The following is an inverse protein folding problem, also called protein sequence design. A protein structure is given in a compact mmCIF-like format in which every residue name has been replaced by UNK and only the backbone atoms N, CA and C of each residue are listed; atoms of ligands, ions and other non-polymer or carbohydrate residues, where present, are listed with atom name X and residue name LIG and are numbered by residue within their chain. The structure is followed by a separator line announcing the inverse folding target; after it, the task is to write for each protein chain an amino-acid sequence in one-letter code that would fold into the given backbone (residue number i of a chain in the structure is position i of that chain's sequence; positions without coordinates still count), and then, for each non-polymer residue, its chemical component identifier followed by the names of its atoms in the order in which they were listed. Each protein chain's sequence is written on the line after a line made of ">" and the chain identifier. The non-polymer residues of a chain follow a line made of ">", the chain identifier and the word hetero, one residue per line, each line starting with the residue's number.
data_IF_414315278704
#
_entry.id   IF_414315278704
#
_cell.length_a   1.000
_cell.length_b   1.000
_cell.length_c   1.000
_cell.angle_alpha   90.00
_cell.angle_beta   90.00
_cell.angle_gamma   90.00
#
_symmetry.space_group_name_H-M   'P 1'
#
loop_
_entity.id
_entity.type
_entity.pdbx_description
1 polymer ?
#
# COMPACT_ATOMS: atom_id res chain seq x y z
N UNK A 1 33.75 49.95 -11.79
CA UNK A 1 34.71 49.81 -12.91
C UNK A 1 34.45 49.18 -13.89
N UNK A 2 34.35 50.23 -15.07
CA UNK A 2 34.97 50.83 -15.63
C UNK A 2 35.76 50.20 -16.93
N UNK A 3 35.89 48.96 -17.99
CA UNK A 3 36.70 49.51 -19.03
C UNK A 3 36.44 49.30 -20.37
N UNK A 4 35.90 50.48 -21.14
CA UNK A 4 35.33 50.36 -22.31
C UNK A 4 36.93 50.64 -23.06
N UNK A 5 36.97 49.36 -24.29
CA UNK A 5 37.75 49.92 -25.46
C UNK A 5 37.46 50.13 -26.55
N UNK A 6 37.29 51.95 -26.97
CA UNK A 6 37.22 51.96 -28.33
C UNK A 6 38.36 51.24 -28.94
N UNK A 7 38.61 50.91 -30.55
CA UNK A 7 38.96 51.53 -31.55
C UNK A 7 38.17 51.01 -33.35
N UNK A 8 38.09 51.76 -33.77
CA UNK A 8 38.84 53.02 -35.17
C UNK A 8 37.86 52.05 -36.56
N UNK A 9 37.52 52.54 -37.08
CA UNK A 9 37.58 52.30 -38.98
C UNK A 9 38.79 52.32 -39.09
N UNK A 10 38.51 51.23 -40.85
CA UNK A 10 39.47 51.41 -41.81
C UNK A 10 38.60 51.23 -42.95
N UNK A 11 38.29 52.04 -43.49
CA UNK A 11 37.94 52.38 -44.76
C UNK A 11 38.60 51.44 -46.03
N UNK A 12 38.03 50.80 -46.78
CA UNK A 12 38.23 49.68 -47.99
C UNK A 12 38.00 49.68 -49.06
N UNK A 13 37.16 50.57 -49.71
CA UNK A 13 36.17 50.13 -50.89
C UNK A 13 37.04 49.61 -51.96
N UNK A 14 36.99 48.21 -51.94
CA UNK A 14 37.19 47.42 -53.52
C UNK A 14 36.10 47.15 -53.93
N UNK A 15 35.76 47.77 -54.95
CA UNK A 15 34.42 48.10 -56.28
C UNK A 15 34.94 46.49 -57.10
N UNK A 16 34.23 45.54 -56.03
CA UNK A 16 34.34 43.99 -57.16
C UNK A 16 32.65 43.91 -57.86
N UNK A 17 33.68 44.04 -59.38
CA UNK A 17 32.44 43.72 -60.26
C UNK A 17 31.46 42.16 -60.11
N UNK A 18 30.48 42.54 -59.40
CA UNK A 18 29.63 41.12 -59.79
C UNK A 18 29.18 40.69 -60.89
N UNK A 19 30.34 39.66 -61.94
CA UNK A 19 29.47 38.96 -63.00
C UNK A 19 28.74 38.46 -62.82
N UNK A 20 27.43 38.78 -63.18
CA UNK A 20 25.70 38.17 -63.12
C UNK A 20 25.83 37.17 -63.97
N UNK A 21 26.22 35.93 -63.24
CA UNK A 21 26.15 34.55 -64.02
C UNK A 21 24.49 34.50 -63.86
N UNK A 22 24.09 34.87 -65.26
CA UNK A 22 22.72 34.49 -65.94
C UNK A 22 22.73 32.76 -65.60
N UNK A 23 22.48 32.68 -64.77
CA UNK A 23 21.27 31.05 -64.84
C UNK A 23 20.33 30.82 -65.69
N UNK A 24 20.64 30.28 -66.91
CA UNK A 24 19.42 30.15 -67.92
C UNK A 24 18.24 28.86 -67.14
N UNK A 25 17.13 29.94 -67.18
CA UNK A 25 15.77 28.64 -66.34
C UNK A 25 15.77 27.96 -67.67
N UNK A 26 16.04 26.69 -66.76
CA UNK A 26 16.15 25.50 -67.50
C UNK A 26 14.39 25.89 -67.03
N UNK A 27 13.32 25.65 -68.12
CA UNK A 27 11.85 25.11 -67.62
C UNK A 27 11.76 23.99 -67.96
N UNK A 28 11.08 24.04 -66.51
CA UNK A 28 11.10 22.79 -65.95
C UNK A 28 9.80 21.84 -66.73
N UNK A 29 10.29 20.81 -66.88
CA UNK A 29 9.17 20.10 -68.24
C UNK A 29 7.82 19.17 -67.39
N UNK A 30 6.87 18.90 -67.82
CA UNK A 30 5.66 18.13 -66.86
C UNK A 30 6.80 16.82 -66.38
N UNK A 31 7.27 16.02 -66.79
CA UNK A 31 8.21 14.80 -66.73
C UNK A 31 8.36 14.91 -65.45
N UNK A 32 9.52 16.23 -65.52
CA UNK A 32 10.25 16.96 -63.86
C UNK A 32 9.64 17.02 -63.22
N UNK A 33 7.89 17.08 -62.96
CA UNK A 33 7.01 17.79 -62.29
C UNK A 33 6.24 16.47 -61.63
N UNK A 34 6.13 15.01 -62.45
CA UNK A 34 5.65 13.95 -62.53
C UNK A 34 6.54 12.92 -61.40
N UNK A 35 7.54 13.27 -61.65
CA UNK A 35 8.64 12.58 -60.97
C UNK A 35 9.04 12.79 -59.68
N UNK A 36 9.26 14.36 -59.47
CA UNK A 36 9.11 14.82 -58.29
C UNK A 36 7.92 14.56 -57.56
N UNK A 37 6.70 14.64 -57.94
CA UNK A 37 5.30 14.01 -57.04
C UNK A 37 5.90 12.73 -57.09
N UNK A 38 6.39 11.83 -57.65
CA UNK A 38 6.21 10.35 -57.20
C UNK A 38 7.55 10.22 -56.38
N UNK A 39 8.43 10.60 -56.38
CA UNK A 39 9.58 10.84 -55.91
C UNK A 39 8.85 11.32 -53.78
N UNK A 40 8.03 12.34 -54.07
CA UNK A 40 7.65 12.87 -53.05
C UNK A 40 6.75 12.23 -52.32
N UNK A 41 5.72 11.58 -52.98
CA UNK A 41 4.94 10.69 -52.77
C UNK A 41 5.27 9.41 -51.59
N UNK A 42 5.97 9.00 -52.28
CA UNK A 42 7.19 8.13 -51.75
C UNK A 42 7.94 8.00 -50.54
N UNK A 43 8.23 9.33 -50.54
CA UNK A 43 8.98 10.02 -49.10
C UNK A 43 8.00 9.81 -48.17
N UNK A 44 6.94 10.52 -48.37
CA UNK A 44 5.60 10.93 -47.78
C UNK A 44 5.40 9.26 -46.98
N UNK A 45 4.94 8.46 -47.83
CA UNK A 45 5.08 6.85 -47.31
C UNK A 45 5.61 6.39 -46.47
N UNK A 46 6.81 6.44 -46.65
CA UNK A 46 8.39 5.84 -45.77
C UNK A 46 8.16 6.89 -44.60
N UNK A 47 7.87 8.12 -44.10
CA UNK A 47 7.90 9.07 -43.19
C UNK A 47 6.91 8.54 -42.68
N UNK A 48 5.74 8.52 -43.03
CA UNK A 48 4.35 8.44 -42.35
C UNK A 48 4.34 6.68 -41.49
N UNK A 49 5.26 5.86 -42.47
CA UNK A 49 5.12 4.39 -41.92
C UNK A 49 5.65 4.43 -40.55
N UNK A 50 7.31 5.43 -40.90
CA UNK A 50 8.24 5.60 -39.55
C UNK A 50 8.01 6.20 -38.61
N UNK A 51 6.76 7.08 -38.62
CA UNK A 51 5.94 7.60 -37.15
C UNK A 51 5.25 7.20 -36.96
N UNK A 52 4.28 5.94 -37.60
CA UNK A 52 3.53 4.98 -37.06
C UNK A 52 4.59 3.71 -36.01
N UNK A 53 5.28 3.55 -36.19
CA UNK A 53 6.32 2.83 -35.71
C UNK A 53 6.80 3.47 -34.59
N UNK A 54 7.27 4.57 -34.54
CA UNK A 54 7.60 5.07 -33.68
C UNK A 54 6.69 5.64 -32.58
N UNK A 55 5.08 5.66 -32.91
CA UNK A 55 4.19 6.06 -31.95
C UNK A 55 3.80 4.84 -31.64
N UNK A 56 3.62 3.55 -31.92
CA UNK A 56 3.37 2.46 -31.42
C UNK A 56 4.68 1.93 -30.44
N UNK A 57 5.98 2.21 -30.68
CA UNK A 57 7.06 2.16 -29.31
C UNK A 57 6.82 2.88 -28.19
N UNK A 58 6.42 3.90 -28.73
CA UNK A 58 6.29 5.33 -27.34
C UNK A 58 5.22 4.70 -26.62
N UNK A 59 3.72 4.42 -26.87
CA UNK A 59 2.76 4.06 -26.30
C UNK A 59 3.03 2.80 -25.76
N UNK A 60 4.63 1.83 -26.00
CA UNK A 60 3.83 0.95 -25.53
C UNK A 60 5.33 0.77 -24.35
N UNK A 61 5.93 1.91 -24.58
CA UNK A 61 6.88 2.16 -23.34
C UNK A 61 6.32 3.12 -21.93
N UNK A 62 5.74 4.18 -22.72
CA UNK A 62 5.35 4.44 -21.37
C UNK A 62 4.10 3.88 -20.57
N UNK A 63 2.91 3.06 -21.47
CA UNK A 63 2.60 2.56 -20.67
C UNK A 63 3.29 0.73 -19.94
N UNK A 64 4.23 0.73 -20.06
CA UNK A 64 4.79 -0.24 -19.16
C UNK A 64 5.67 0.41 -17.99
N UNK A 65 5.87 1.63 -18.43
CA UNK A 65 5.87 2.65 -17.10
C UNK A 65 5.13 3.08 -15.99
N UNK A 66 3.62 2.71 -16.77
CA UNK A 66 2.41 3.12 -15.97
C UNK A 66 2.29 2.19 -15.10
N UNK A 67 2.53 0.79 -15.76
CA UNK A 67 2.08 -0.24 -15.04
C UNK A 67 3.20 -0.90 -14.05
N UNK A 68 4.22 -0.32 -13.90
CA UNK A 68 5.27 -0.48 -13.07
C UNK A 68 5.32 0.84 -12.06
N UNK A 69 4.94 2.00 -12.63
CA UNK A 69 4.52 2.71 -11.54
C UNK A 69 3.41 2.50 -10.74
N UNK A 70 2.42 2.32 -11.08
CA UNK A 70 1.10 1.18 -10.53
C UNK A 70 1.39 0.41 -9.21
N UNK A 71 2.37 -0.74 -9.84
CA UNK A 71 2.80 -1.88 -8.97
C UNK A 71 3.39 -1.61 -7.96
N UNK A 72 4.77 -0.74 -7.91
CA UNK A 72 5.75 -0.36 -7.13
C UNK A 72 4.97 0.83 -6.34
N UNK A 73 3.85 1.73 -6.05
CA UNK A 73 3.26 2.75 -5.74
C UNK A 73 2.48 1.76 -4.53
N UNK A 74 1.32 0.83 -4.90
CA UNK A 74 0.86 -0.19 -4.33
C UNK A 74 1.57 -0.69 -3.33
N UNK A 75 2.44 -1.55 -3.95
CA UNK A 75 3.46 -2.44 -2.92
C UNK A 75 4.22 -1.67 -2.25
N UNK A 76 4.56 -0.20 -2.57
CA UNK A 76 5.31 0.46 -1.02
C UNK A 76 4.01 1.17 -0.28
N UNK A 77 3.05 1.53 -0.98
CA UNK A 77 2.14 1.81 0.37
C UNK A 77 1.43 0.59 1.47
N UNK A 78 1.23 0.26 0.71
CA UNK A 78 0.85 -1.34 1.40
C UNK A 78 2.55 -2.15 2.74
N UNK A 79 3.31 -2.04 2.38
CA UNK A 79 4.89 -2.40 2.91
C UNK A 79 4.89 -1.05 3.75
N UNK A 80 4.82 0.25 3.94
CA UNK A 80 4.37 0.96 4.90
C UNK A 80 2.99 0.91 5.80
N UNK A 81 2.24 0.38 5.48
CA UNK A 81 1.08 0.18 6.50
C UNK A 81 1.39 -1.28 7.33
N UNK A 82 1.95 -2.42 6.46
CA UNK A 82 2.46 -3.35 7.25
C UNK A 82 3.57 -3.55 8.43
N UNK A 83 4.83 -2.57 7.99
CA UNK A 83 5.69 -2.31 8.93
C UNK A 83 5.42 -1.05 10.19
N UNK A 84 4.16 -0.85 9.85
CA UNK A 84 3.43 0.09 11.30
C UNK A 84 2.46 -0.71 11.60
N UNK A 85 2.32 -1.96 11.12
CA UNK A 85 0.83 -2.71 11.77
C UNK A 85 1.41 -2.78 13.39
N UNK A 86 0.55 -2.66 14.42
CA UNK A 86 1.06 -3.19 15.71
C UNK A 86 1.71 -1.87 16.39
N UNK A 87 2.08 -0.63 15.93
CA UNK A 87 2.59 0.39 16.40
C UNK A 87 1.35 0.99 17.69
N UNK A 88 2.21 1.02 18.51
CA UNK A 88 1.13 1.64 19.90
C UNK A 88 0.23 0.31 20.88
N UNK A 89 0.03 -0.71 20.06
CA UNK A 89 -0.75 -1.95 20.25
C UNK A 89 0.18 -2.99 21.36
N UNK A 90 1.34 -3.30 20.56
CA UNK A 90 2.42 -4.21 21.51
C UNK A 90 2.44 -3.78 22.52
N UNK A 91 2.53 -2.52 23.30
CA UNK A 91 3.11 -2.41 24.80
C UNK A 91 1.88 -3.31 26.14
N UNK A 92 0.73 -3.23 25.38
CA UNK A 92 -0.50 -3.63 25.85
C UNK A 92 -1.15 -5.14 25.41
N UNK A 93 -0.66 -5.73 24.82
CA UNK A 93 -0.63 -6.59 23.83
C UNK A 93 -1.17 -8.19 24.59
N UNK A 94 -0.54 -8.10 26.25
CA UNK A 94 -1.53 -9.19 27.12
C UNK A 94 -2.76 -8.91 27.47
N UNK A 95 -3.29 -7.40 27.59
CA UNK A 95 -4.29 -7.14 28.18
C UNK A 95 -5.50 -7.54 26.94
N UNK A 96 -5.11 -7.54 25.85
CA UNK A 96 -5.94 -8.04 24.77
C UNK A 96 -6.67 -9.46 24.38
N UNK A 97 -5.89 -9.91 25.29
CA UNK A 97 -5.78 -11.78 24.88
C UNK A 97 -7.42 -12.36 25.44
N UNK A 98 -7.98 -11.32 26.16
CA UNK A 98 -9.21 -11.65 26.74
C UNK A 98 -10.70 -10.80 26.05
N UNK A 99 -10.49 -9.70 24.81
CA UNK A 99 -10.93 -9.55 24.68
C UNK A 99 -11.80 -9.90 23.59
N UNK A 100 -13.36 -9.48 23.48
CA UNK A 100 -13.95 -10.86 22.73
C UNK A 100 -13.78 -10.56 21.32
N UNK A 101 -13.46 -11.65 20.89
CA UNK A 101 -13.66 -11.95 18.85
C UNK A 101 -15.00 -12.45 18.49
N UNK A 102 -15.33 -11.43 17.26
CA UNK A 102 -16.10 -11.67 17.06
C UNK A 102 -16.41 -11.85 15.22
N UNK A 103 -16.65 -12.16 14.53
CA UNK A 103 -16.84 -12.85 13.39
C UNK A 103 -16.95 -11.78 12.21
N UNK A 104 -16.99 -9.95 12.84
CA UNK A 104 -16.50 -8.91 12.02
C UNK A 104 -15.46 -8.43 12.65
N UNK A 105 -14.61 -8.31 11.52
CA UNK A 105 -12.91 -8.04 12.18
C UNK A 105 -13.31 -6.22 12.60
N UNK A 106 -14.42 -6.03 12.15
CA UNK A 106 -14.59 -4.43 12.41
C UNK A 106 -15.16 -4.05 13.69
N UNK A 107 -15.58 -4.78 14.13
CA UNK A 107 -16.51 -5.24 15.78
C UNK A 107 -15.15 -5.60 16.71
N UNK A 108 -14.30 -6.62 16.20
CA UNK A 108 -13.43 -7.16 16.69
C UNK A 108 -12.05 -6.14 17.86
N UNK A 109 -12.47 -6.83 19.05
CA UNK A 109 -11.55 -5.56 20.04
C UNK A 109 -10.08 -6.37 19.96
N UNK A 110 -9.96 -7.20 19.46
CA UNK A 110 -8.83 -7.89 19.77
C UNK A 110 -7.62 -7.55 18.96
N UNK A 111 -6.68 -6.59 19.52
CA UNK A 111 -6.01 -5.69 18.26
C UNK A 111 -5.00 -6.65 17.94
N UNK A 112 -5.31 -7.46 16.83
CA UNK A 112 -4.42 -8.03 15.52
C UNK A 112 -4.08 -7.21 14.86
N UNK A 113 -2.25 -7.51 15.08
CA UNK A 113 -1.73 -5.99 14.25
C UNK A 113 -2.25 -6.04 12.67
N UNK A 114 -2.05 -7.09 12.00
CA UNK A 114 -2.36 -7.42 10.68
C UNK A 114 -3.40 -8.59 10.38
N UNK A 115 -4.57 -9.07 9.76
CA UNK A 115 -5.34 -9.80 9.12
C UNK A 115 -5.53 -9.79 7.61
N UNK A 116 -4.54 -11.07 7.03
CA UNK A 116 -5.00 -11.38 5.56
C UNK A 116 -6.48 -11.90 5.56
N UNK A 117 -7.48 -11.59 4.78
CA UNK A 117 -8.36 -12.84 3.96
C UNK A 117 -8.16 -12.89 2.50
N UNK A 118 -7.98 -14.26 2.52
CA UNK A 118 -7.15 -14.63 1.67
C UNK A 118 -8.44 -15.41 0.86
N UNK A 119 -8.78 -14.72 -0.50
CA UNK A 119 -9.94 -14.93 -1.36
C UNK A 119 -10.03 -16.35 -1.97
N UNK A 120 -9.58 -17.61 -1.73
CA UNK A 120 -9.42 -18.45 -1.93
C UNK A 120 -9.35 -19.20 -3.16
N UNK A 121 -8.77 -18.13 -4.62
CA UNK A 121 -8.54 -18.36 -5.65
C UNK A 121 -7.39 -17.57 -6.08
N UNK A 122 -6.09 -18.10 -6.70
CA UNK A 122 -4.81 -17.58 -6.85
C UNK A 122 -5.74 -16.56 -8.45
N UNK A 123 -6.41 -16.15 -9.10
CA UNK A 123 -7.01 -15.40 -9.86
C UNK A 123 -7.69 -14.40 -9.25
N UNK A 124 -7.68 -13.90 -8.25
CA UNK A 124 -8.28 -13.23 -6.95
C UNK A 124 -7.59 -12.62 -6.46
N UNK A 125 -7.71 -11.06 -5.92
CA UNK A 125 -7.19 -10.63 -4.90
C UNK A 125 -7.60 -10.92 -3.62
N UNK A 126 -6.30 -11.14 -2.48
CA UNK A 126 -6.95 -10.53 -1.19
C UNK A 126 -7.37 -9.85 -0.82
N UNK A 127 -7.69 -9.65 0.80
CA UNK A 127 -8.28 -8.26 1.82
C UNK A 127 -6.76 -8.43 2.75
N UNK A 128 -6.16 -7.31 3.02
CA UNK A 128 -5.75 -7.03 4.35
C UNK A 128 -6.56 -5.83 5.21
N UNK A 129 -6.33 -6.44 6.79
CA UNK A 129 -6.69 -5.31 7.72
C UNK A 129 -5.19 -5.25 8.18
N UNK A 130 -5.19 -3.99 8.40
CA UNK A 130 -3.86 -3.13 9.05
C UNK A 130 -4.40 -2.21 10.18
N UNK A 131 -3.66 -2.32 12.12
CA UNK A 131 -4.39 -2.09 12.82
C UNK A 131 -3.16 -1.35 13.50
N UNK A 132 -3.51 -0.30 13.90
CA UNK A 132 -2.11 0.64 14.43
C UNK A 132 -2.96 1.81 15.54
N UNK A 133 -1.78 2.42 16.40
CA UNK A 133 -2.29 3.30 17.25
C UNK A 133 -1.50 4.81 16.56
N UNK A 134 -2.22 5.56 16.49
CA UNK A 134 -1.54 7.26 16.04
C UNK A 134 -2.05 7.85 17.17
N UNK A 135 -1.62 7.60 18.51
CA UNK A 135 -1.52 7.78 20.07
C UNK A 135 0.13 8.49 19.60
N UNK A 136 0.14 9.88 20.38
CA UNK A 136 1.27 10.65 20.82
C UNK A 136 2.66 9.40 21.32
N UNK A 137 1.66 8.66 22.16
CA UNK A 137 2.89 8.15 22.88
C UNK A 137 1.62 6.43 23.26
N UNK A 138 2.39 5.44 23.24
CA UNK A 138 1.90 3.91 23.74
C UNK A 138 1.83 3.71 24.98
N UNK A 139 2.23 4.80 25.78
CA UNK A 139 2.33 4.13 27.22
C UNK A 139 0.48 3.88 27.89
N UNK A 140 0.13 3.11 28.37
CA UNK A 140 -1.13 2.72 29.09
C UNK A 140 -1.24 3.40 30.16
N UNK A 141 -2.43 3.82 30.46
CA UNK A 141 -3.10 4.20 31.45
C UNK A 141 -3.46 3.47 32.54
N UNK A 142 -2.92 3.12 33.83
CA UNK A 142 -3.76 2.26 34.47
C UNK A 142 -4.47 2.78 35.40
N UNK A 143 -5.90 2.19 35.77
CA UNK A 143 -6.83 2.49 36.70
C UNK A 143 -6.59 2.74 38.09
N UNK A 144 -6.52 3.59 38.70
CA UNK A 144 -6.89 4.06 39.75
C UNK A 144 -8.01 3.13 40.72
N UNK A 145 -9.54 3.27 40.09
CA UNK A 145 -10.41 2.75 40.41
C UNK A 145 -11.31 1.91 39.73
N UNK A 146 -11.79 1.15 39.97
CA UNK A 146 -13.30 0.11 39.39
C UNK A 146 -13.67 1.49 38.36
N UNK A 147 -14.28 0.84 37.49
CA UNK A 147 -15.25 1.95 36.86
C UNK A 147 -17.09 1.27 36.69
N UNK A 148 -17.41 2.03 36.81
CA UNK A 148 -18.86 1.60 36.28
C UNK A 148 -19.83 1.58 35.11
N UNK A 149 -20.41 0.92 34.66
CA UNK A 149 -21.00 1.65 33.45
C UNK A 149 -21.10 2.57 33.15
N UNK A 150 -20.54 3.50 32.40
CA UNK A 150 -21.03 5.15 32.42
C UNK A 150 -19.93 6.23 31.67
N UNK A 151 -20.00 7.02 32.24
CA UNK A 151 -18.82 8.20 31.32
C UNK A 151 -17.47 8.78 32.02
N UNK A 152 -16.91 7.60 33.02
CA UNK A 152 -15.85 8.23 33.59
C UNK A 152 -14.92 7.26 33.88
N UNK A 153 -13.33 7.77 33.44
CA UNK A 153 -12.42 6.63 34.12
C UNK A 153 -11.59 6.95 35.16
N UNK A 154 -11.30 6.83 36.05
CA UNK A 154 -10.60 7.67 36.66
C UNK A 154 -8.90 6.94 36.28
N UNK A 155 -7.79 7.39 36.11
CA UNK A 155 -6.48 6.79 35.85
C UNK A 155 -5.78 7.70 36.84
N UNK A 156 -4.31 7.01 36.87
CA UNK A 156 -3.58 7.38 36.91
C UNK A 156 -2.10 8.75 36.50
N UNK A 157 -2.20 8.65 35.00
CA UNK A 157 -1.49 9.29 34.68
C UNK A 157 -1.95 9.16 33.33
N UNK A 158 -2.39 10.39 32.26
CA UNK A 158 -2.73 10.58 30.76
C UNK A 158 -1.35 10.77 29.72
N UNK A 159 -0.33 10.24 29.84
CA UNK A 159 0.57 10.60 29.11
C UNK A 159 0.34 10.34 27.38
N UNK A 160 0.21 11.84 26.79
CA UNK A 160 -0.16 10.78 25.37
C UNK A 160 -1.36 10.90 24.81
N UNK A 161 -2.55 10.90 25.97
CA UNK A 161 -4.01 10.87 25.69
C UNK A 161 -4.50 12.83 25.40
N UNK A 162 -5.16 12.84 24.59
CA UNK A 162 -6.17 13.95 24.09
C UNK A 162 -7.77 14.00 23.86
N UNK A 163 -8.05 14.79 24.43
CA UNK A 163 -9.64 15.34 24.23
C UNK A 163 -9.94 15.03 22.92
N UNK A 164 -10.30 14.02 22.19
CA UNK A 164 -11.11 13.69 21.16
C UNK A 164 -10.09 11.97 20.74
N UNK A 165 -9.26 11.42 21.26
CA UNK A 165 -8.81 10.77 21.30
C UNK A 165 -9.46 9.42 21.15
N UNK A 166 -9.74 8.31 20.31
CA UNK A 166 -10.20 7.07 20.50
C UNK A 166 -9.69 6.27 21.71
N UNK A 167 -9.96 5.53 22.53
CA UNK A 167 -9.34 5.13 23.22
C UNK A 167 -9.88 3.63 23.61
N UNK A 168 -9.55 2.52 24.13
CA UNK A 168 -9.78 1.11 24.48
C UNK A 168 -9.31 1.10 25.78
N UNK A 169 -10.42 0.35 26.59
CA UNK A 169 -10.31 0.21 28.17
C UNK A 169 -10.26 -1.39 28.11
N UNK A 170 -9.26 -1.75 28.79
CA UNK A 170 -9.40 -3.54 29.16
C UNK A 170 -8.79 -4.10 30.48
N UNK A 171 -9.16 -5.25 30.79
CA UNK A 171 -9.12 -5.71 32.14
C UNK A 171 -8.69 -7.37 31.29
N UNK A 172 -8.01 -7.88 32.68
CA UNK A 172 -7.47 -9.55 32.27
C UNK A 172 -8.65 -10.22 31.91
N UNK A 173 -9.43 -9.62 32.67
CA UNK A 173 -10.87 -10.72 32.89
C UNK A 173 -11.23 -10.75 31.38
N UNK A 174 -11.04 -10.21 30.76
CA UNK A 174 -11.64 -9.96 29.15
C UNK A 174 -12.36 -9.17 28.80
N UNK A 175 -12.64 -7.89 29.80
CA UNK A 175 -13.71 -6.70 29.74
C UNK A 175 -12.94 -6.07 29.36
N UNK A 176 -13.26 -5.50 27.61
CA UNK A 176 -12.99 -4.67 26.89
C UNK A 176 -13.79 -3.60 26.05
N UNK A 177 -13.63 -2.12 25.95
CA UNK A 177 -14.70 -1.48 25.29
C UNK A 177 -13.52 -0.17 24.94
N UNK A 178 -14.25 -0.10 23.52
CA UNK A 178 -13.60 1.41 23.12
C UNK A 178 -14.65 2.12 23.21
N UNK A 179 -14.34 3.44 23.36
CA UNK A 179 -14.69 4.99 23.51
C UNK A 179 -13.66 6.20 23.24
N UNK A 180 -14.51 7.58 22.95
CA UNK A 180 -13.80 8.52 22.62
C UNK A 180 -13.98 9.59 23.45
N UNK A 181 -12.88 10.14 23.93
CA UNK A 181 -12.21 10.97 24.91
C UNK A 181 -12.87 12.22 24.86
N UNK A 182 -13.69 12.76 25.58
CA UNK A 182 -14.48 14.09 25.76
C UNK A 182 -14.37 14.91 26.59
N UNK A 183 -13.36 14.64 27.95
CA UNK A 183 -12.42 15.63 28.81
C UNK A 183 -11.84 14.92 29.33
N UNK A 184 -10.19 15.92 29.88
CA UNK A 184 -9.50 15.21 30.68
C UNK A 184 -8.93 16.31 32.02
N UNK A 185 -9.39 15.79 32.99
CA UNK A 185 -9.43 16.85 34.55
C UNK A 185 -8.21 16.07 35.00
N UNK A 186 -8.30 16.99 36.21
CA UNK A 186 -7.39 16.56 37.50
C UNK A 186 -8.31 16.20 38.80
N UNK A 187 -8.85 15.07 39.10
CA UNK A 187 -9.65 14.82 40.03
C UNK A 187 -8.96 14.54 41.56
N UNK A 188 -7.89 14.50 41.57
CA UNK A 188 -7.45 14.53 43.18
C UNK A 188 -5.49 14.54 42.69
N UNK A 189 -4.73 14.29 43.78
CA UNK A 189 -3.54 14.16 43.31
C UNK A 189 -3.27 13.06 42.81
N UNK A 190 -2.36 12.56 41.75
CA UNK A 190 -2.26 11.06 41.25
C UNK A 190 -3.70 10.36 40.71
N UNK A 191 -4.75 11.31 40.52
CA UNK A 191 -5.87 11.15 40.16
C UNK A 191 -6.21 11.73 38.86
N UNK A 192 -6.66 11.13 37.57
CA UNK A 192 -6.84 12.18 36.63
C UNK A 192 -8.67 11.25 36.12
N UNK A 193 -9.01 12.32 36.23
CA UNK A 193 -10.49 11.71 34.90
C UNK A 193 -10.48 12.23 33.61
N UNK A 194 -10.98 10.61 33.17
CA UNK A 194 -11.25 10.69 31.78
C UNK A 194 -12.31 10.84 31.60
N UNK A 195 -13.36 11.49 31.20
CA UNK A 195 -14.63 12.03 30.67
C UNK A 195 -14.84 11.01 29.74
N UNK A 196 -15.52 10.53 29.32
CA UNK A 196 -15.59 9.28 27.45
C UNK A 196 -16.87 9.54 27.56
N UNK A 197 -17.67 8.69 25.88
CA UNK A 197 -18.84 8.66 25.71
C UNK A 197 -19.20 7.52 26.51
N UNK A 198 -20.43 7.54 26.83
CA UNK A 198 -20.99 6.23 28.01
C UNK A 198 -20.82 4.85 26.97
N UNK A 199 -20.59 4.40 28.07
CA UNK A 199 -20.34 2.63 28.04
C UNK A 199 -21.11 1.61 28.92
N UNK A 200 -21.34 0.98 27.97
CA UNK A 200 -22.36 0.05 29.04
C UNK A 200 -21.30 -1.39 29.63
N UNK A 201 -20.33 -1.31 30.40
CA UNK A 201 -19.25 -2.55 30.75
C UNK A 201 -18.53 -1.67 32.15
N UNK A 202 -18.77 -2.67 32.98
CA UNK A 202 -17.90 -2.74 34.33
C UNK A 202 -16.60 -2.57 33.97
N UNK A 203 -15.38 -2.40 34.47
CA UNK A 203 -14.26 -2.55 34.58
C UNK A 203 -13.67 -2.39 35.93
N UNK A 204 -12.90 -3.57 36.30
CA UNK A 204 -12.13 -3.74 37.68
C UNK A 204 -11.18 -2.68 37.77
N UNK A 205 -10.33 -2.07 38.86
CA UNK A 205 -9.75 -1.06 38.86
C UNK A 205 -7.95 -1.41 38.55
N UNK A 206 -7.96 -3.32 38.27
CA UNK A 206 -6.71 -3.50 37.59
C UNK A 206 -6.72 -3.07 35.74
N UNK A 207 -7.75 -2.51 36.00
CA UNK A 207 -7.92 -2.60 34.19
C UNK A 207 -6.81 -1.33 33.59
N UNK A 208 -6.28 -1.17 32.06
CA UNK A 208 -6.00 -0.16 31.65
C UNK A 208 -6.31 0.40 30.51
N UNK A 209 -6.31 1.38 30.35
CA UNK A 209 -6.45 3.02 29.21
C UNK A 209 -5.93 2.75 28.14
N UNK A 210 -5.93 2.72 26.88
CA UNK A 210 -4.83 3.08 25.78
C UNK A 210 -5.31 3.85 24.64
N UNK A 211 -4.76 5.34 24.69
CA UNK A 211 -4.85 5.87 23.32
C UNK A 211 -4.73 5.29 22.00
N UNK A 212 -5.57 5.21 21.10
CA UNK A 212 -5.54 4.59 19.81
C UNK A 212 -5.16 6.14 18.74
N UNK A 213 -5.18 7.20 19.36
CA UNK A 213 -4.98 8.29 18.74
C UNK A 213 -6.58 8.74 18.48
N UNK A 214 -6.20 10.51 17.74
CA UNK A 214 -7.26 11.13 17.28
C UNK A 214 -8.55 9.94 16.68
N UNK A 215 -9.92 10.12 17.37
CA UNK A 215 -11.56 9.52 16.84
C UNK A 215 -11.05 9.51 15.36
N UNK A 216 -10.82 10.38 14.82
CA UNK A 216 -10.94 10.65 13.34
C UNK A 216 -9.86 10.14 12.46
N UNK A 217 -8.83 9.70 13.12
CA UNK A 217 -7.66 8.63 12.17
C UNK A 217 -8.04 7.45 12.20
N UNK A 218 -7.92 7.05 10.94
CA UNK A 218 -7.63 5.27 10.80
C UNK A 218 -7.08 4.65 11.79
N UNK A 219 -7.75 4.35 12.78
CA UNK A 219 -6.51 2.99 13.54
C UNK A 219 -7.12 1.49 13.01
N UNK A 220 -7.64 1.32 12.18
CA UNK A 220 -8.38 0.07 11.72
C UNK A 220 -8.58 0.33 9.72
N UNK A 221 -7.53 -0.03 9.38
CA UNK A 221 -7.96 0.04 8.26
C UNK A 221 -7.54 -1.45 6.84
N UNK A 222 -8.62 -1.36 5.99
CA UNK A 222 -9.06 -2.21 4.91
C UNK A 222 -8.16 -1.87 3.82
N UNK A 223 -7.77 -2.69 3.37
CA UNK A 223 -6.83 -2.48 1.91
C UNK A 223 -7.39 -3.78 1.38
N UNK A 224 -8.11 -3.26 -0.09
CA UNK A 224 -9.31 -4.27 -1.17
C UNK A 224 -8.50 -3.71 -2.48
N UNK A 225 -8.78 -4.72 -3.50
CA UNK A 225 -8.62 -4.62 -4.76
C UNK A 225 -10.14 -4.97 -5.35
N UNK A 226 -10.80 -3.43 -5.69
CA UNK A 226 -12.07 -3.79 -6.38
C UNK A 226 -12.16 -2.71 -7.96
N UNK A 227 -12.68 -3.57 -8.90
CA UNK A 227 -12.27 -3.29 -10.05
C UNK A 227 -11.35 -3.00 -10.63
N UNK A 228 -10.25 -3.39 -10.35
CA UNK A 228 -9.07 -3.14 -10.72
C UNK A 228 -7.86 -1.91 -9.87
N UNK A 229 -9.00 -1.14 -8.99
CA UNK A 229 -8.38 -0.15 -7.72
C UNK A 229 -8.03 -0.57 -6.63
N UNK A 230 -6.65 -0.39 -6.01
CA UNK A 230 -6.40 -0.55 -4.72
C UNK A 230 -7.53 0.65 -4.29
N UNK A 231 -7.71 -0.33 -2.69
CA UNK A 231 -8.16 1.18 -1.63
C UNK A 231 -8.18 0.94 -0.42
N UNK A 232 -7.85 2.09 0.30
CA UNK A 232 -8.21 1.97 1.67
C UNK A 232 -9.69 2.18 2.17
N UNK A 233 -9.95 1.22 3.27
CA UNK A 233 -11.27 2.09 3.74
C UNK A 233 -10.68 1.80 5.45
N UNK A 234 -11.41 2.82 6.42
CA UNK A 234 -11.15 3.07 7.54
C UNK A 234 -12.67 2.28 8.01
N UNK A 235 -12.46 0.73 8.35
CA UNK A 235 -13.67 0.27 8.65
C UNK A 235 -14.03 0.74 10.41
N UNK A 236 -12.97 1.15 10.78
CA UNK A 236 -13.03 1.34 13.00
C UNK A 236 -14.04 2.63 12.50
N UNK A 237 -14.12 3.23 11.63
CA UNK A 237 -15.06 5.03 11.58
C UNK A 237 -16.32 4.45 10.49
N UNK A 238 -16.25 3.70 10.19
CA UNK A 238 -17.22 3.21 9.27
C UNK A 238 -17.11 3.92 7.61
N UNK A 239 -15.78 4.55 6.91
CA UNK A 239 -15.78 5.37 6.18
C UNK A 239 -16.01 4.70 4.82
N UNK A 240 -16.57 5.43 3.98
CA UNK A 240 -16.30 5.13 2.25
C UNK A 240 -14.53 4.47 1.62
N UNK A 241 -14.60 4.18 1.41
CA UNK A 241 -13.37 3.66 0.10
C UNK A 241 -12.54 4.43 -0.16
N UNK A 242 -11.49 4.86 0.23
CA UNK A 242 -10.40 6.14 -0.67
C UNK A 242 -9.88 5.15 -1.90
N UNK A 243 -9.99 5.57 -2.86
CA UNK A 243 -9.55 5.06 -4.10
C UNK A 243 -7.67 5.36 -4.25
N UNK A 244 -6.56 4.55 -4.06
CA UNK A 244 -4.78 4.91 -4.19
C UNK A 244 -4.56 4.50 -5.32
N UNK A 245 -4.79 3.71 -6.28
CA UNK A 245 -4.33 3.33 -7.54
C UNK A 245 -4.88 2.45 -7.76
N UNK A 246 -4.88 2.69 -9.34
CA UNK A 246 -5.60 1.59 -10.93
C UNK A 246 -4.89 0.93 -11.32
N UNK A 247 -5.62 0.45 -12.46
CA UNK A 247 -4.48 -0.77 -13.26
C UNK A 247 -4.04 -1.99 -12.30
N UNK A 248 -4.20 -2.39 -11.23
CA UNK A 248 -4.02 -3.66 -10.44
C UNK A 248 -5.23 -4.87 -10.88
N UNK A 249 -4.22 -5.71 -11.36
CA UNK A 249 -4.85 -7.23 -11.47
C UNK A 249 -5.09 -8.30 -10.15
N UNK A 250 -3.84 -8.20 -9.49
CA UNK A 250 -3.77 -8.99 -8.29
C UNK A 250 -3.15 -8.59 -6.98
N UNK A 251 -3.79 -8.72 -5.62
CA UNK A 251 -2.81 -8.60 -4.59
C UNK A 251 -2.57 -10.03 -3.87
N UNK A 252 -1.42 -10.23 -3.37
CA UNK A 252 -1.51 -11.65 -2.46
C UNK A 252 -0.66 -11.10 -1.26
N UNK A 253 -1.29 -12.02 -0.39
CA UNK A 253 -0.64 -11.89 0.77
C UNK A 253 -0.25 -12.88 1.30
N UNK A 254 0.68 -13.55 2.49
CA UNK A 254 1.29 -14.63 2.92
C UNK A 254 1.78 -13.75 4.32
N UNK A 255 1.47 -14.83 5.27
CA UNK A 255 2.06 -15.13 6.62
C UNK A 255 3.56 -15.52 6.34
N UNK A 256 4.84 -15.24 7.15
CA UNK A 256 5.79 -15.15 7.11
C UNK A 256 6.16 -15.94 8.80
N UNK A 257 6.65 -17.37 8.78
CA UNK A 257 5.78 -18.14 9.90
C UNK A 257 6.97 -18.43 10.68
N UNK A 258 7.25 -18.66 11.74
CA UNK A 258 8.37 -19.05 12.98
C UNK A 258 7.80 -20.58 13.42
N UNK A 259 8.44 -21.46 12.68
CA UNK A 259 7.28 -22.69 12.86
C UNK A 259 7.84 -23.41 14.37
N UNK A 260 9.14 -23.60 15.03
CA UNK A 260 10.21 -23.62 15.87
C UNK A 260 10.02 -22.93 17.20
N UNK A 261 10.00 -21.64 16.79
CA UNK A 261 9.82 -20.68 18.14
C UNK A 261 11.27 -19.58 18.28
N UNK A 262 12.08 -20.40 17.21
CA UNK A 262 13.94 -19.61 17.38
C UNK A 262 13.78 -18.38 17.21
N UNK A 263 12.81 -17.75 16.92
CA UNK A 263 12.77 -16.36 16.37
C UNK A 263 12.84 -16.06 15.06
N UNK A 264 13.65 -16.46 13.98
CA UNK A 264 13.61 -17.13 12.84
C UNK A 264 12.49 -17.06 12.05
N UNK A 265 12.49 -16.72 10.61
CA UNK A 265 11.64 -17.14 9.85
C UNK A 265 12.13 -18.18 8.79
N UNK A 266 10.94 -19.65 9.11
CA UNK A 266 11.21 -20.99 8.57
C UNK A 266 10.33 -20.71 7.05
N UNK A 267 9.12 -20.48 7.31
CA UNK A 267 8.20 -20.70 6.31
C UNK A 267 7.21 -19.42 5.96
N UNK A 268 6.05 -20.15 4.47
CA UNK A 268 5.64 -18.76 4.49
C UNK A 268 4.00 -19.65 4.24
N UNK A 269 3.05 -19.26 4.30
CA UNK A 269 1.72 -19.73 4.43
C UNK A 269 0.69 -18.93 4.06
N UNK A 270 -0.38 -18.79 3.24
CA UNK A 270 -1.19 -18.67 3.03
C UNK A 270 -2.37 -18.26 4.01
N UNK A 271 -3.34 -17.46 4.43
CA UNK A 271 -4.26 -17.48 5.09
C UNK A 271 -5.46 -18.32 4.91
N UNK A 272 -5.53 -19.25 5.15
CA UNK A 272 -6.28 -20.25 4.98
C UNK A 272 -6.00 -21.31 5.69
N UNK A 273 -6.57 -22.92 6.38
CA UNK A 273 -6.63 -23.44 7.61
C UNK A 273 -6.15 -23.14 8.98
N UNK A 274 -5.72 -23.62 9.37
CA UNK A 274 -4.86 -22.58 10.78
C UNK A 274 -4.91 -21.17 10.81
N UNK A 275 -4.74 -20.66 9.49
CA UNK A 275 -3.81 -19.24 9.56
C UNK A 275 -5.34 -18.36 8.78
N UNK A 276 -6.62 -19.11 8.58
CA UNK A 276 -7.81 -18.40 8.25
C UNK A 276 -8.09 -17.14 9.51
N UNK A 277 -8.67 -16.43 8.88
CA UNK A 277 -9.37 -15.38 9.23
C UNK A 277 -10.22 -15.56 10.70
N UNK A 278 -10.60 -16.26 10.68
CA UNK A 278 -11.65 -17.02 11.84
C UNK A 278 -10.80 -17.84 12.67
N UNK A 279 -10.11 -18.28 12.20
CA UNK A 279 -8.77 -19.33 13.15
C UNK A 279 -7.70 -18.34 14.09
N UNK A 280 -6.96 -17.51 13.50
CA UNK A 280 -6.32 -16.16 13.72
C UNK A 280 -6.85 -15.25 14.98
N UNK A 281 -8.38 -14.60 15.08
CA UNK A 281 -9.17 -14.04 15.69
C UNK A 281 -9.12 -15.17 16.63
N UNK A 282 -8.93 -16.22 16.89
CA UNK A 282 -9.51 -17.01 18.23
C UNK A 282 -7.71 -17.67 18.76
N UNK A 283 -6.95 -17.43 18.03
CA UNK A 283 -5.82 -18.51 18.12
C UNK A 283 -4.83 -17.74 19.51
N UNK A 284 -4.03 -18.45 20.05
CA UNK A 284 -3.49 -17.52 21.16
C UNK A 284 -2.61 -17.01 20.89
N UNK A 285 -1.99 -15.58 21.67
CA UNK A 285 -0.87 -15.33 21.58
C UNK A 285 0.53 -15.62 21.33
N UNK A 286 0.82 -16.98 21.81
CA UNK A 286 1.91 -17.41 21.95
C UNK A 286 2.16 -17.67 20.11
N UNK A 287 1.00 -18.51 19.97
CA UNK A 287 0.69 -18.57 18.47
C UNK A 287 0.96 -17.30 17.14
N UNK A 288 0.43 -16.22 17.26
CA UNK A 288 0.09 -15.18 16.68
C UNK A 288 1.55 -14.37 16.83
N UNK A 289 2.54 -14.77 18.02
CA UNK A 289 3.84 -14.06 17.73
C UNK A 289 4.71 -14.92 17.20
N UNK A 290 4.19 -15.68 16.43
CA UNK A 290 5.19 -16.78 15.72
C UNK A 290 5.18 -16.02 14.38
N UNK A 291 4.34 -14.98 13.69
CA UNK A 291 4.07 -14.19 12.61
C UNK A 291 4.83 -13.77 12.31
N UNK A 292 6.21 -13.43 11.14
CA UNK A 292 7.60 -12.59 11.77
C UNK A 292 7.35 -11.39 10.87
N UNK A 293 6.73 -11.88 9.64
CA UNK A 293 7.09 -10.93 8.14
C UNK A 293 5.46 -11.33 7.57
N UNK A 294 5.13 -10.15 6.49
CA UNK A 294 4.23 -10.40 5.26
C UNK A 294 5.46 -10.38 4.37
N UNK A 295 4.80 -11.59 3.22
CA UNK A 295 5.07 -10.86 2.07
C UNK A 295 4.14 -10.53 0.80
N UNK A 296 4.25 -9.45 -0.06
CA UNK A 296 3.26 -8.88 -0.71
C UNK A 296 3.35 -9.34 -2.00
N UNK A 297 2.78 -9.64 -3.09
CA UNK A 297 2.68 -10.01 -4.62
C UNK A 297 1.82 -8.93 -5.40
N UNK A 298 2.20 -8.15 -6.24
CA UNK A 298 1.42 -7.45 -6.79
C UNK A 298 1.35 -7.81 -8.30
N UNK A 299 0.32 -7.65 -9.15
CA UNK A 299 0.39 -8.04 -10.49
C UNK A 299 -0.58 -7.03 -10.82
N UNK A 300 -0.36 -5.57 -11.52
CA UNK A 300 -0.38 -4.33 -12.72
C UNK A 300 -0.60 -5.10 -14.24
N UNK A 301 -1.24 -4.08 -14.52
CA UNK A 301 -1.44 -4.03 -16.37
C UNK A 301 -1.33 -2.50 -16.77
N UNK A 302 -1.24 -2.68 -18.03
CA UNK A 302 -1.20 -0.74 -18.67
C UNK A 302 -2.51 -1.09 -18.61
N UNK A 303 -2.67 0.45 -18.51
CA UNK A 303 -4.06 1.48 -18.79
C UNK A 303 -4.64 1.21 -20.41
N UNK A 304 -3.69 0.71 -21.44
CA UNK A 304 -4.06 0.91 -22.68
C UNK A 304 -3.76 -0.79 -23.31
N UNK A 305 -4.74 -0.96 -24.15
CA UNK A 305 -4.58 -2.42 -24.97
C UNK A 305 -3.56 -1.95 -26.33
N UNK A 306 -2.69 -3.08 -25.74
CA UNK A 306 -1.59 -3.25 -26.63
C UNK A 306 -1.93 -4.71 -27.98
N UNK A 307 -2.72 -4.13 -29.38
CA UNK A 307 -3.32 -4.94 -29.96
C UNK A 307 -2.37 -5.77 -30.71
N UNK A 308 -1.07 -5.80 -30.54
CA UNK A 308 0.50 -6.93 -31.03
C UNK A 308 0.14 -7.99 -30.33
N UNK A 309 -0.68 -7.92 -29.04
CA UNK A 309 -0.42 -8.73 -27.65
C UNK A 309 -1.29 -9.71 -27.34
N UNK A 310 -1.89 -10.37 -28.12
CA UNK A 310 -3.01 -11.10 -27.33
C UNK A 310 -2.61 -12.38 -27.29
N UNK A 311 -2.59 -12.30 -25.88
CA UNK A 311 -1.86 -13.99 -25.59
C UNK A 311 -2.24 -14.39 -24.02
N UNK A 312 -2.12 -15.41 -23.83
CA UNK A 312 -2.35 -15.74 -22.52
C UNK A 312 -1.07 -15.12 -21.13
N UNK A 313 -0.85 -14.68 -19.91
CA UNK A 313 -0.32 -13.96 -19.44
C UNK A 313 -0.22 -15.14 -18.09
N UNK A 314 0.92 -15.84 -18.32
CA UNK A 314 1.47 -16.73 -17.11
C UNK A 314 1.93 -15.60 -16.12
N UNK A 315 1.75 -16.22 -14.96
CA UNK A 315 2.39 -15.28 -14.09
C UNK A 315 2.59 -16.53 -12.25
N UNK A 316 3.59 -16.23 -12.23
CA UNK A 316 4.37 -16.15 -11.01
C UNK A 316 4.17 -15.62 -9.59
N UNK A 317 4.03 -16.10 -8.17
CA UNK A 317 4.24 -14.94 -7.35
C UNK A 317 5.19 -16.43 -6.36
N UNK A 318 5.29 -15.23 -5.25
CA UNK A 318 6.27 -16.12 -4.40
C UNK A 318 6.84 -17.51 -4.92
N UNK A 319 8.19 -17.38 -5.92
CA UNK A 319 9.10 -17.68 -6.21
C UNK A 319 9.87 -18.46 -5.95
N UNK A 320 10.56 -19.68 -5.22
CA UNK A 320 11.92 -19.92 -4.98
C UNK A 320 13.18 -20.66 -5.58
N UNK A 321 14.43 -20.01 -5.07
CA UNK A 321 15.60 -21.06 -6.28
C UNK A 321 15.46 -22.54 -5.97
N UNK A 322 14.85 -23.41 -5.68
CA UNK A 322 14.39 -24.31 -5.41
C UNK A 322 14.58 -25.07 -6.77
N UNK A 323 15.19 -26.46 -7.01
CA UNK A 323 14.73 -26.68 -8.63
C UNK A 323 13.51 -27.27 -8.93
N UNK A 324 13.06 -28.09 -7.55
CA UNK A 324 11.87 -28.31 -7.27
C UNK A 324 10.78 -27.37 -7.16
N UNK A 325 10.21 -26.44 -8.31
CA UNK A 325 9.14 -25.60 -7.81
C UNK A 325 8.02 -25.71 -7.00
N UNK A 326 7.31 -27.02 -7.10
CA UNK A 326 6.10 -27.59 -6.37
C UNK A 326 6.53 -27.69 -4.80
N UNK A 327 7.65 -27.61 -4.31
CA UNK A 327 8.49 -27.54 -3.12
C UNK A 327 8.65 -26.44 -2.28
N UNK A 328 8.54 -25.11 -3.51
CA UNK A 328 8.26 -24.05 -2.65
C UNK A 328 7.53 -23.21 -1.78
N UNK A 329 7.52 -23.04 -0.25
CA UNK A 329 6.32 -22.82 0.43
C UNK A 329 5.49 -21.40 -0.20
N UNK A 330 4.18 -21.56 0.23
CA UNK A 330 3.31 -20.55 -0.88
C UNK A 330 3.51 -20.24 -1.94
N UNK A 331 4.38 -20.60 -2.79
CA UNK A 331 4.24 -20.71 -4.35
C UNK A 331 3.01 -20.05 -4.95
N UNK A 332 2.49 -19.24 -5.71
CA UNK A 332 1.29 -19.16 -6.01
C UNK A 332 1.57 -18.91 -8.06
N UNK A 333 0.57 -19.38 -8.87
CA UNK A 333 0.96 -19.44 -10.01
C UNK A 333 -0.46 -19.63 -10.64
N UNK A 334 -0.69 -18.47 -11.38
CA UNK A 334 -1.87 -18.35 -12.09
C UNK A 334 -1.99 -17.95 -14.04
N UNK A 335 -2.78 -18.30 -14.50
CA UNK A 335 -2.95 -17.66 -16.28
C UNK A 335 -4.00 -17.01 -16.34
N UNK A 336 -3.88 -15.52 -16.77
CA UNK A 336 -5.07 -14.71 -16.87
C UNK A 336 -5.29 -15.10 -18.74
N UNK A 337 -6.14 -15.19 -18.92
CA UNK A 337 -6.71 -15.69 -20.64
C UNK A 337 -6.48 -14.70 -21.32
N UNK A 338 -6.01 -14.78 -22.39
CA UNK A 338 -6.18 -13.69 -23.50
C UNK A 338 -7.30 -12.95 -24.20
N UNK A 339 -8.63 -13.75 -23.95
CA UNK A 339 -9.80 -13.36 -24.02
C UNK A 339 -10.40 -12.46 -22.75
N UNK A 340 -9.86 -12.70 -21.72
CA UNK A 340 -10.21 -11.53 -20.43
C UNK A 340 -9.09 -10.83 -20.31
N UNK A 341 -7.73 -11.30 -21.10
CA UNK A 341 -6.62 -9.64 -20.55
C UNK A 341 -6.95 -8.69 -21.27
N UNK A 342 -7.52 -8.81 -22.68
CA UNK A 342 -7.27 -8.16 -23.86
C UNK A 342 -5.92 -8.28 -24.32
N UNK A 343 -5.24 -7.31 -25.01
CA UNK A 343 -3.84 -6.97 -25.15
C UNK A 343 -2.95 -5.74 -23.93
N UNK A 344 -2.70 -6.64 -22.92
CA UNK A 344 -2.51 -5.69 -22.05
C UNK A 344 -0.80 -6.38 -21.46
N UNK A 345 -0.50 -5.30 -21.03
CA UNK A 345 1.60 -5.72 -20.58
C UNK A 345 1.12 -5.92 -18.98
N UNK A 346 1.87 -6.37 -18.05
CA UNK A 346 1.73 -6.90 -16.61
C UNK A 346 2.91 -6.56 -16.56
N UNK A 347 2.87 -6.13 -14.82
CA UNK A 347 4.32 -6.14 -13.66
C UNK A 347 3.96 -6.78 -12.85
N UNK A 348 4.56 -7.73 -12.55
CA UNK A 348 4.72 -8.44 -11.26
C UNK A 348 5.73 -7.86 -10.13
N UNK A 349 5.36 -7.35 -8.98
CA UNK A 349 6.42 -6.99 -7.96
C UNK A 349 5.89 -7.48 -6.85
N UNK A 350 6.86 -7.84 -6.26
CA UNK A 350 7.35 -9.05 -4.79
C UNK A 350 8.00 -8.01 -4.05
N UNK A 351 7.75 -8.19 -2.46
CA UNK A 351 8.27 -7.32 -1.23
C UNK A 351 8.31 -8.28 0.24
N UNK A 352 9.37 -8.15 0.98
CA UNK A 352 8.81 -9.16 1.76
C UNK A 352 8.62 -8.05 3.26
N UNK A 353 7.83 -7.79 4.34
CA UNK A 353 8.17 -7.07 5.31
C UNK A 353 8.27 -7.32 6.61
N UNK A 354 9.18 -7.33 7.28
CA UNK A 354 9.21 -7.66 8.63
C UNK A 354 8.29 -6.78 9.37
N UNK A 355 7.37 -7.47 10.39
CA UNK A 355 6.61 -7.25 11.62
C UNK A 355 7.36 -6.59 12.64
N UNK A 356 8.01 -5.52 12.71
CA UNK A 356 9.07 -4.86 13.69
C UNK A 356 8.07 -4.60 14.95
N UNK A 357 6.83 -4.23 15.20
CA UNK A 357 6.08 -4.07 16.54
C UNK A 357 5.31 -5.46 16.81
N UNK A 358 5.92 -6.74 16.20
CA UNK A 358 5.75 -7.83 16.84
C UNK A 358 7.10 -8.25 17.13
N UNK A 359 7.86 -8.07 16.48
CA UNK A 359 9.11 -8.84 17.03
C UNK A 359 9.67 -8.32 17.89
N UNK A 360 9.64 -6.66 18.69
CA UNK A 360 9.89 -5.90 19.96
C UNK A 360 9.66 -6.32 21.20
N UNK A 361 8.24 -7.43 20.93
CA UNK A 361 7.52 -7.05 21.99
C UNK A 361 7.91 -8.68 22.96
N UNK A 362 9.02 -9.03 22.99
CA UNK A 362 9.39 -10.35 23.60
C UNK A 362 9.87 -9.72 25.06
N UNK A 363 9.09 -9.89 26.01
CA UNK A 363 9.57 -9.66 27.51
C UNK A 363 10.69 -10.88 27.36
N UNK A 364 11.66 -10.23 27.85
CA UNK A 364 12.80 -11.23 28.06
C UNK A 364 12.94 -12.17 29.42
#
# INVERSE_FOLDING_TARGET
>A
MTESVHLRSGVGATRRHRLAAHRGERGVTLVDVIVALVVAALTIIVVAQSFIVVQTIQRSVSGAADAHGAAAFALRTLAIQVANAGAGLAQAAELFDGCPTTADVATALRPLALLITDSGRADRPDTLVVRQSYAATAVPARFVSAASAGSDFQVEAVDGFSVGDRVIATSRDGRCVTTDVTDIAAAGPGVIDVTHAPVDVDLPATSVLLSLGPAGRASTSRYDVVSGTLRSTDIGNGDAPNPLVSNLVNVKFQYGIDSDGDGALDTWVSATGAWSPANVLVTPRATLDRIKALRIGVIARTERIDPTRIRDFHWVLFDCELANKSACPGRLEGTIPATVAGAYRYRIMETVVPLRNALWNRAS
#
